data_IF_505416504022
#
_entry.id   IF_505416504022
#
_cell.length_a   1.000
_cell.length_b   1.000
_cell.length_c   1.000
_cell.angle_alpha   90.00
_cell.angle_beta   90.00
_cell.angle_gamma   90.00
#
_symmetry.space_group_name_H-M   'P 1'
#
loop_
_entity.id
_entity.type
_entity.pdbx_description
1 polymer ?
#
# COMPACT_ATOMS: atom_id res chain seq x y z
N UNK A 1 14.12 5.87 -42.55
CA UNK A 1 14.77 5.29 -42.02
C UNK A 1 14.17 4.31 -41.38
N UNK A 2 14.90 3.11 -41.06
CA UNK A 2 13.69 2.05 -40.82
C UNK A 2 13.12 1.88 -39.16
N UNK A 3 11.58 1.52 -39.10
CA UNK A 3 10.85 1.35 -37.83
C UNK A 3 11.28 -0.04 -37.70
N UNK A 4 12.05 0.25 -36.45
CA UNK A 4 12.01 -1.06 -35.63
C UNK A 4 10.89 -0.92 -34.40
N UNK A 5 9.93 -1.93 -34.88
CA UNK A 5 9.06 -2.72 -33.77
C UNK A 5 9.82 -3.78 -32.95
N UNK A 6 9.49 -3.70 -31.68
CA UNK A 6 9.61 -5.16 -31.00
C UNK A 6 8.72 -4.96 -29.63
N UNK A 7 8.04 -5.90 -30.51
CA UNK A 7 7.35 -6.84 -28.84
C UNK A 7 7.82 -8.23 -29.44
N UNK A 8 7.51 -9.62 -28.42
CA UNK A 8 6.15 -9.76 -27.48
C UNK A 8 6.72 -10.50 -26.21
N UNK A 9 5.69 -10.68 -25.38
CA UNK A 9 5.72 -11.76 -24.80
C UNK A 9 6.44 -12.41 -23.81
N UNK A 10 6.18 -12.29 -22.40
CA UNK A 10 6.55 -13.03 -21.56
C UNK A 10 5.51 -13.29 -20.27
N UNK A 11 4.45 -14.26 -21.26
CA UNK A 11 3.46 -15.10 -19.88
C UNK A 11 4.12 -15.95 -18.97
N UNK A 12 4.00 -15.44 -17.46
CA UNK A 12 4.15 -16.06 -16.27
C UNK A 12 2.79 -16.38 -15.67
N UNK A 13 2.63 -17.31 -16.02
CA UNK A 13 1.67 -17.98 -15.14
C UNK A 13 2.16 -18.58 -13.92
N UNK A 14 2.04 -18.19 -12.43
CA UNK A 14 2.83 -18.76 -11.43
C UNK A 14 1.51 -18.87 -10.24
N UNK A 15 0.87 -20.11 -9.87
CA UNK A 15 0.22 -20.68 -8.87
C UNK A 15 -0.70 -19.83 -7.43
N UNK A 16 -1.84 -20.10 -7.94
CA UNK A 16 -3.08 -20.05 -7.26
C UNK A 16 -2.46 -20.88 -6.06
N UNK A 17 -2.31 -20.05 -5.06
CA UNK A 17 -2.93 -20.92 -3.32
C UNK A 17 -4.20 -20.08 -3.13
N UNK A 18 -5.38 -20.63 -3.50
CA UNK A 18 -7.17 -20.63 -3.10
C UNK A 18 -7.07 -21.06 -1.47
N UNK A 19 -6.57 -19.10 -0.48
CA UNK A 19 -6.71 -19.66 0.45
C UNK A 19 -7.48 -18.07 0.93
N UNK A 20 -8.46 -17.94 1.12
CA UNK A 20 -9.07 -16.76 1.44
C UNK A 20 -8.23 -15.37 1.52
N UNK A 21 -7.81 -14.90 0.48
CA UNK A 21 -6.65 -13.60 1.01
C UNK A 21 -7.42 -12.76 0.23
N UNK A 22 -9.44 -12.42 0.59
CA UNK A 22 -9.76 -11.76 -0.62
C UNK A 22 -9.99 -9.85 0.11
N UNK A 23 -9.09 -9.54 1.29
CA UNK A 23 -9.87 -8.28 1.79
C UNK A 23 -8.48 -7.56 2.60
N UNK A 24 -7.45 -7.85 1.99
CA UNK A 24 -5.86 -6.90 2.76
C UNK A 24 -4.99 -6.31 1.42
N UNK A 25 -3.99 -5.74 1.94
CA UNK A 25 -2.80 -5.21 1.20
C UNK A 25 -1.76 -6.14 1.75
N UNK A 26 -0.97 -6.48 0.26
CA UNK A 26 -0.16 -7.77 -0.03
C UNK A 26 1.21 -7.10 -0.04
N UNK A 27 2.22 -8.48 0.21
CA UNK A 27 3.32 -8.21 0.22
C UNK A 27 3.98 -7.41 -1.59
N UNK A 28 2.96 -8.27 -2.40
CA UNK A 28 3.26 -7.74 -4.08
C UNK A 28 2.67 -6.32 -3.53
N UNK A 29 1.80 -5.49 -3.63
CA UNK A 29 0.81 -4.26 -3.30
C UNK A 29 2.21 -3.41 -2.73
N UNK A 30 3.19 -4.00 -2.04
CA UNK A 30 3.86 -2.95 -1.06
C UNK A 30 5.63 -3.38 -2.13
N UNK A 31 5.60 -4.01 -3.01
CA UNK A 31 6.84 -4.45 -4.13
C UNK A 31 6.36 -3.25 -5.18
N UNK A 32 5.30 -3.69 -5.41
CA UNK A 32 5.01 -2.19 -6.55
C UNK A 32 4.76 -1.06 -6.38
N UNK A 33 4.52 -0.55 -5.31
CA UNK A 33 5.13 0.53 -5.10
C UNK A 33 5.95 0.72 -4.76
N UNK A 34 7.05 0.29 -4.10
CA UNK A 34 8.37 0.64 -4.28
C UNK A 34 9.11 0.52 -5.45
N UNK A 35 8.64 -0.05 -6.41
CA UNK A 35 9.04 -0.03 -7.99
C UNK A 35 8.31 1.02 -8.38
N UNK A 36 7.14 1.71 -8.11
CA UNK A 36 6.64 2.71 -8.65
C UNK A 36 7.63 4.13 -8.33
N UNK A 37 8.26 4.48 -6.74
CA UNK A 37 9.01 5.64 -6.52
C UNK A 37 10.30 4.93 -6.71
N UNK A 38 11.03 3.94 -7.48
CA UNK A 38 12.04 3.49 -8.28
C UNK A 38 11.97 4.58 -9.26
N UNK A 39 10.88 4.19 -10.41
CA UNK A 39 10.28 4.73 -11.68
C UNK A 39 10.38 5.83 -11.64
N UNK A 40 9.78 6.81 -10.71
CA UNK A 40 9.86 7.93 -10.70
C UNK A 40 10.71 8.90 -10.23
N UNK A 41 11.63 8.37 -9.51
CA UNK A 41 13.10 8.49 -9.45
C UNK A 41 14.13 8.47 -10.75
N UNK A 42 13.74 7.70 -11.35
CA UNK A 42 14.50 7.76 -12.43
C UNK A 42 14.22 8.88 -13.39
N UNK A 43 12.61 9.19 -13.49
CA UNK A 43 12.12 10.09 -14.23
C UNK A 43 12.75 11.31 -13.70
N UNK A 44 12.98 11.86 -12.57
CA UNK A 44 13.93 13.11 -11.89
C UNK A 44 15.31 13.06 -12.37
N UNK A 45 15.74 11.97 -12.78
CA UNK A 45 17.03 11.48 -12.99
C UNK A 45 16.91 11.91 -14.80
N UNK A 46 16.49 11.66 -15.69
CA UNK A 46 15.71 11.80 -17.04
C UNK A 46 15.97 13.26 -17.43
N UNK A 47 14.80 14.03 -16.51
CA UNK A 47 14.34 15.04 -16.70
C UNK A 47 15.52 16.12 -16.43
N UNK A 48 16.30 16.18 -15.29
CA UNK A 48 17.78 16.36 -14.80
C UNK A 48 18.63 16.42 -15.91
N UNK A 49 18.27 15.57 -17.06
CA UNK A 49 20.05 15.12 -18.00
C UNK A 49 19.15 16.00 -19.01
N UNK A 50 17.97 15.85 -19.70
CA UNK A 50 17.49 16.59 -20.67
C UNK A 50 17.30 17.99 -20.31
N UNK A 51 17.43 18.32 -19.72
CA UNK A 51 17.25 19.64 -18.64
C UNK A 51 18.52 20.45 -19.07
N UNK A 52 19.61 19.35 -18.47
CA UNK A 52 20.91 20.26 -18.89
C UNK A 52 21.53 19.94 -20.32
N UNK A 53 20.85 19.58 -21.38
CA UNK A 53 21.14 19.31 -22.67
C UNK A 53 20.57 20.45 -23.03
N UNK A 54 19.28 20.66 -22.74
CA UNK A 54 18.53 21.69 -23.10
C UNK A 54 19.18 23.06 -23.07
N UNK A 55 19.87 23.75 -21.54
CA UNK A 55 20.55 24.40 -21.36
C UNK A 55 22.02 24.79 -22.21
N UNK A 56 22.11 23.06 -22.56
CA UNK A 56 23.61 23.51 -22.96
C UNK A 56 23.68 24.03 -24.42
N UNK A 57 22.57 23.60 -25.07
CA UNK A 57 22.47 23.96 -26.62
C UNK A 57 22.21 25.65 -26.67
N UNK A 58 20.90 25.76 -25.66
CA UNK A 58 20.64 27.57 -26.04
C UNK A 58 22.12 28.22 -25.72
N UNK A 59 22.97 27.90 -24.65
CA UNK A 59 24.27 27.97 -24.33
C UNK A 59 25.00 28.67 -25.60
N UNK A 60 25.34 26.97 -26.10
CA UNK A 60 26.19 27.07 -27.46
C UNK A 60 25.63 28.50 -28.26
N UNK A 61 24.23 28.46 -28.77
CA UNK A 61 23.56 29.54 -29.63
C UNK A 61 24.23 31.00 -29.37
N UNK A 62 24.13 31.02 -27.92
CA UNK A 62 24.62 32.28 -27.05
C UNK A 62 26.09 32.68 -27.84
N UNK A 63 26.76 31.17 -27.45
CA UNK A 63 28.20 31.30 -28.08
C UNK A 63 28.63 31.95 -29.36
N UNK A 64 27.60 31.49 -30.29
CA UNK A 64 28.07 31.53 -31.67
C UNK A 64 26.92 32.87 -31.87
N UNK A 65 26.09 33.29 -31.21
CA UNK A 65 26.23 34.99 -31.78
C UNK A 65 27.04 35.49 -30.95
N UNK A 66 27.79 35.43 -30.43
CA UNK A 66 28.59 36.26 -29.12
C UNK A 66 29.95 36.05 -30.16
N UNK A 67 30.07 35.32 -30.73
CA UNK A 67 31.28 35.51 -31.52
C UNK A 67 31.19 35.65 -32.94
N UNK A 68 29.94 35.90 -33.75
CA UNK A 68 29.01 36.92 -34.81
C UNK A 68 29.49 38.35 -34.67
N UNK A 69 28.97 38.75 -33.27
CA UNK A 69 29.27 40.35 -33.01
C UNK A 69 30.22 40.80 -32.55
N UNK A 70 32.05 39.96 -32.04
CA UNK A 70 33.29 40.24 -31.94
C UNK A 70 33.66 40.51 -32.95
N UNK A 71 33.05 39.65 -34.04
CA UNK A 71 33.88 40.36 -35.72
C UNK A 71 33.97 41.50 -35.89
N UNK A 72 35.11 42.07 -36.38
CA UNK A 72 35.34 43.10 -36.89
C UNK A 72 34.73 44.30 -37.96
N UNK A 73 33.62 43.92 -38.53
CA UNK A 73 32.77 44.32 -39.35
C UNK A 73 32.03 45.45 -38.95
N UNK A 74 31.75 46.28 -39.54
CA UNK A 74 31.46 47.96 -38.91
C UNK A 74 30.27 48.09 -39.30
N UNK A 75 29.44 47.72 -40.29
CA UNK A 75 28.27 47.74 -40.91
C UNK A 75 26.86 46.93 -40.33
N UNK A 76 26.88 45.86 -39.76
CA UNK A 76 26.25 45.06 -38.82
C UNK A 76 25.89 44.77 -37.56
N UNK A 77 27.16 45.55 -36.87
CA UNK A 77 27.54 45.39 -35.35
C UNK A 77 26.09 45.47 -34.01
N UNK A 78 25.09 46.12 -34.26
CA UNK A 78 24.19 46.89 -33.56
C UNK A 78 22.90 45.41 -33.94
N UNK A 79 22.60 45.10 -34.51
CA UNK A 79 22.17 43.95 -34.75
C UNK A 79 22.53 42.51 -34.21
N UNK A 80 23.91 42.21 -34.35
CA UNK A 80 24.37 41.09 -34.03
C UNK A 80 24.60 41.29 -32.30
N UNK A 81 24.46 42.70 -31.76
CA UNK A 81 24.61 42.61 -30.43
C UNK A 81 22.91 42.54 -29.90
N UNK A 82 22.40 42.65 -30.50
CA UNK A 82 20.68 42.56 -30.07
C UNK A 82 20.78 40.97 -30.46
N UNK A 83 20.92 40.30 -31.49
CA UNK A 83 20.30 39.02 -31.53
C UNK A 83 21.32 38.27 -29.89
N UNK A 84 22.85 38.11 -29.94
CA UNK A 84 23.52 37.95 -28.49
C UNK A 84 22.72 38.21 -27.26
N UNK A 85 22.09 39.00 -27.03
CA UNK A 85 20.72 39.78 -25.88
C UNK A 85 19.56 38.79 -26.11
N UNK A 86 19.22 37.72 -27.44
CA UNK A 86 17.82 37.03 -27.17
C UNK A 86 18.34 36.04 -26.77
N UNK A 87 19.41 35.58 -27.73
CA UNK A 87 19.68 34.22 -27.61
C UNK A 87 20.41 34.29 -25.93
N UNK A 88 20.27 35.31 -25.16
CA UNK A 88 20.65 34.76 -23.88
C UNK A 88 19.71 35.11 -22.82
N UNK A 89 18.44 35.50 -23.35
CA UNK A 89 17.16 35.82 -22.29
C UNK A 89 16.32 33.99 -22.92
N UNK A 90 16.82 33.39 -24.30
CA UNK A 90 16.22 32.09 -24.58
C UNK A 90 17.03 31.28 -23.65
N UNK A 91 17.97 31.29 -23.11
CA UNK A 91 19.13 30.37 -22.18
C UNK A 91 18.22 30.92 -20.83
N UNK A 92 17.95 31.26 -20.15
CA UNK A 92 16.98 31.95 -18.91
C UNK A 92 15.37 31.46 -18.91
N UNK A 93 15.09 31.52 -20.37
CA UNK A 93 13.67 31.13 -20.24
C UNK A 93 13.76 29.18 -20.31
N UNK A 94 14.49 28.69 -20.71
CA UNK A 94 15.04 27.30 -20.98
C UNK A 94 15.98 26.97 -19.87
N UNK A 95 16.50 27.92 -18.66
CA UNK A 95 16.83 27.46 -17.35
C UNK A 95 15.31 27.32 -16.78
N UNK A 96 14.35 28.66 -17.04
CA UNK A 96 13.40 28.53 -15.96
C UNK A 96 12.47 27.15 -16.13
N UNK A 97 12.36 27.00 -17.44
CA UNK A 97 11.36 25.82 -18.28
C UNK A 97 12.29 24.45 -17.40
N UNK A 98 13.14 24.03 -17.60
CA UNK A 98 14.03 22.95 -17.10
C UNK A 98 13.78 23.07 -15.62
N UNK A 99 14.13 24.10 -14.46
CA UNK A 99 13.54 23.92 -13.88
C UNK A 99 12.18 23.54 -12.71
N UNK A 100 11.36 23.96 -14.06
CA UNK A 100 9.75 24.02 -13.61
C UNK A 100 9.34 22.09 -13.89
N UNK A 101 10.20 21.80 -14.71
CA UNK A 101 10.03 20.48 -15.11
C UNK A 101 10.72 19.32 -14.21
N UNK A 102 11.96 19.80 -13.59
CA UNK A 102 12.24 18.73 -12.81
C UNK A 102 11.32 19.16 -11.31
N UNK A 103 10.99 20.06 -11.33
CA UNK A 103 10.28 19.93 -9.71
C UNK A 103 8.78 19.33 -9.73
N UNK A 104 8.15 19.81 -11.00
CA UNK A 104 6.94 18.49 -11.69
C UNK A 104 7.41 17.28 -11.19
N UNK A 105 8.65 16.49 -11.83
CA UNK A 105 9.16 15.28 -11.23
C UNK A 105 8.63 14.67 -9.66
N UNK A 106 9.82 15.64 -8.93
CA UNK A 106 9.96 16.05 -7.88
C UNK A 106 8.89 15.98 -6.44
N UNK A 107 7.52 16.47 -7.51
CA UNK A 107 6.18 16.25 -6.96
C UNK A 107 5.64 14.73 -7.02
N UNK A 108 6.28 13.88 -8.21
CA UNK A 108 5.89 12.82 -8.09
C UNK A 108 6.01 11.37 -7.49
N UNK A 109 7.50 12.17 -7.51
CA UNK A 109 8.09 11.30 -6.23
C UNK A 109 7.80 11.13 -5.08
N UNK A 110 7.10 12.62 -4.47
CA UNK A 110 6.73 13.01 -3.13
C UNK A 110 5.50 12.17 -3.02
N UNK A 111 4.75 12.07 -3.90
CA UNK A 111 3.35 11.44 -4.34
C UNK A 111 3.27 10.50 -4.13
N UNK A 112 4.47 9.59 -4.96
CA UNK A 112 4.62 8.22 -4.83
C UNK A 112 5.25 7.54 -3.68
N UNK A 113 6.06 7.86 -2.83
CA UNK A 113 6.55 7.99 -1.37
C UNK A 113 5.44 7.97 -0.66
N UNK A 114 4.01 8.74 -0.88
CA UNK A 114 3.62 8.84 0.59
C UNK A 114 2.51 7.78 -0.03
N UNK A 115 2.25 7.25 -1.21
CA UNK A 115 1.12 6.48 -1.50
C UNK A 115 2.39 4.72 -1.22
N UNK A 116 3.48 4.81 -1.41
CA UNK A 116 4.18 3.72 -0.49
C UNK A 116 3.84 3.13 1.22
N UNK A 117 4.28 4.74 1.67
CA UNK A 117 4.08 4.92 3.03
C UNK A 117 2.47 4.38 3.74
N UNK A 118 1.76 4.89 3.11
CA UNK A 118 0.21 4.25 2.86
C UNK A 118 0.05 2.43 3.27
N UNK A 119 0.79 2.19 1.64
CA UNK A 119 0.35 1.06 1.60
C UNK A 119 1.21 -0.05 2.40
N UNK A 120 2.26 0.73 2.79
CA UNK A 120 3.26 -0.55 3.81
C UNK A 120 2.49 -0.25 5.53
N UNK A 121 2.01 0.73 5.54
CA UNK A 121 0.85 0.50 6.86
C UNK A 121 -0.54 0.23 6.79
N UNK A 122 -0.73 -0.42 5.73
CA UNK A 122 -1.79 -1.40 5.20
C UNK A 122 -1.58 -2.72 5.55
N UNK A 123 -0.33 -2.82 4.76
CA UNK A 123 0.28 -4.29 4.90
C UNK A 123 0.77 -4.82 6.09
N UNK A 124 1.16 -3.74 6.88
CA UNK A 124 1.66 -3.82 8.62
C UNK A 124 -0.37 -4.31 9.09
N UNK A 125 -0.95 -3.39 9.23
CA UNK A 125 -2.03 -3.70 9.74
C UNK A 125 -2.61 -4.86 9.30
N UNK A 126 -3.09 -5.26 8.12
CA UNK A 126 -3.60 -6.52 7.41
C UNK A 126 -3.16 -7.58 8.28
N UNK A 127 -1.81 -7.75 8.49
CA UNK A 127 -0.66 -8.94 9.00
C UNK A 127 -1.20 -8.22 10.96
N UNK A 128 -1.23 -7.61 11.37
CA UNK A 128 -1.58 -8.25 12.88
C UNK A 128 -3.33 -8.05 12.73
N UNK A 129 -4.27 -7.64 12.15
CA UNK A 129 -5.55 -7.91 12.09
C UNK A 129 -5.28 -9.29 11.90
N UNK A 130 -4.90 -10.22 10.71
CA UNK A 130 -4.74 -11.97 10.73
C UNK A 130 -4.09 -12.46 11.70
N UNK A 131 -3.26 -12.03 12.34
CA UNK A 131 -2.68 -12.51 13.63
C UNK A 131 -3.72 -12.60 14.25
N UNK A 132 -4.48 -11.39 14.95
CA UNK A 132 -5.22 -11.47 15.56
C UNK A 132 -6.71 -12.37 16.01
N UNK A 133 -7.06 -12.28 14.79
CA UNK A 133 -8.16 -13.05 14.19
C UNK A 133 -8.15 -14.73 13.96
N UNK A 134 -6.72 -15.13 13.58
CA UNK A 134 -6.38 -16.51 14.04
C UNK A 134 -5.89 -16.69 15.53
N UNK A 135 -5.70 -15.73 16.35
CA UNK A 135 -5.67 -16.13 17.80
C UNK A 135 -7.13 -16.46 18.32
N UNK A 136 -7.56 -15.05 17.91
CA UNK A 136 -9.32 -15.35 18.85
C UNK A 136 -9.78 -16.89 17.77
N UNK A 137 -9.75 -17.38 16.63
CA UNK A 137 -10.65 -18.42 16.14
C UNK A 137 -9.58 -19.68 16.98
N UNK A 138 -8.32 -19.67 17.07
CA UNK A 138 -8.11 -21.03 18.26
C UNK A 138 -9.20 -21.11 19.72
N UNK A 139 -9.71 -19.56 20.14
CA UNK A 139 -10.26 -19.80 21.48
C UNK A 139 -11.90 -19.61 20.86
N UNK A 140 -12.37 -19.93 19.89
CA UNK A 140 -13.90 -20.45 19.22
C UNK A 140 -13.43 -21.81 18.88
N UNK A 141 -12.81 -22.46 18.50
CA UNK A 141 -12.33 -23.82 18.39
C UNK A 141 -12.15 -24.62 19.75
N UNK A 142 -11.37 -23.88 20.84
CA UNK A 142 -11.49 -24.67 22.13
C UNK A 142 -12.98 -24.81 22.98
N UNK A 143 -14.16 -23.46 22.55
CA UNK A 143 -15.44 -23.28 23.24
C UNK A 143 -15.67 -24.52 22.45
N UNK A 144 -16.02 -24.81 21.23
CA UNK A 144 -16.43 -25.72 20.17
C UNK A 144 -16.04 -27.02 20.65
N UNK A 145 -15.06 -27.45 21.08
CA UNK A 145 -14.01 -28.84 21.64
C UNK A 145 -15.02 -29.34 23.27
N UNK A 146 -15.12 -27.57 24.26
CA UNK A 146 -15.73 -27.95 25.37
C UNK A 146 -17.09 -28.05 25.28
N UNK A 147 -18.16 -27.64 24.56
CA UNK A 147 -19.37 -27.94 23.79
C UNK A 147 -19.39 -29.38 23.86
N UNK A 148 -18.96 -29.76 22.73
CA UNK A 148 -18.68 -31.24 22.40
C UNK A 148 -18.90 -32.12 23.84
N UNK A 149 -17.70 -31.59 24.24
CA UNK A 149 -17.18 -32.45 25.78
C UNK A 149 -18.82 -32.44 26.60
N UNK A 150 -18.92 -31.36 26.59
CA UNK A 150 -20.57 -31.29 27.78
C UNK A 150 -21.61 -31.85 26.89
N UNK A 151 -21.87 -31.81 25.63
CA UNK A 151 -23.07 -32.68 25.14
C UNK A 151 -22.73 -33.82 25.19
N UNK A 152 -21.27 -34.69 24.72
CA UNK A 152 -21.22 -36.32 25.15
C UNK A 152 -21.29 -36.37 26.69
N UNK A 153 -21.30 -35.92 27.59
CA UNK A 153 -21.54 -36.12 29.01
C UNK A 153 -23.18 -35.60 29.47
N UNK A 154 -24.07 -34.89 28.71
CA UNK A 154 -25.15 -34.83 28.72
C UNK A 154 -26.07 -36.25 28.06
N UNK A 155 -25.35 -36.54 26.99
CA UNK A 155 -26.17 -37.76 26.26
C UNK A 155 -26.10 -38.79 27.31
N UNK A 156 -24.49 -39.03 27.92
CA UNK A 156 -24.23 -40.44 28.67
C UNK A 156 -25.30 -40.11 30.03
N UNK A 157 -25.23 -38.80 30.83
CA UNK A 157 -25.96 -38.62 32.03
C UNK A 157 -27.76 -38.66 31.26
N UNK A 158 -28.17 -38.42 30.55
CA UNK A 158 -29.70 -38.62 30.31
C UNK A 158 -30.10 -39.99 30.54
N UNK A 159 -29.43 -41.41 30.14
CA UNK A 159 -29.43 -42.67 30.66
C UNK A 159 -29.33 -42.43 31.94
N UNK A 160 -29.05 -41.72 33.02
CA UNK A 160 -28.78 -41.86 34.14
C UNK A 160 -29.89 -41.07 35.11
N UNK A 161 -31.01 -39.76 34.74
CA UNK A 161 -32.02 -39.28 34.82
C UNK A 161 -31.37 -38.00 35.61
N UNK A 162 -30.17 -37.25 35.35
CA UNK A 162 -29.65 -36.16 35.53
C UNK A 162 -29.86 -34.89 34.71
N UNK A 163 -30.59 -34.57 33.86
CA UNK A 163 -30.52 -33.28 33.06
C UNK A 163 -30.53 -31.94 33.42
N UNK A 164 -31.01 -31.85 34.02
CA UNK A 164 -31.37 -29.73 34.10
C UNK A 164 -30.10 -29.12 33.63
N UNK A 165 -28.88 -29.14 34.64
CA UNK A 165 -27.65 -28.56 34.81
C UNK A 165 -26.87 -28.22 33.41
N UNK A 166 -26.37 -29.43 32.75
CA UNK A 166 -25.87 -29.58 31.55
C UNK A 166 -26.27 -28.97 30.63
N UNK A 167 -27.15 -28.32 30.07
CA UNK A 167 -27.79 -28.19 28.79
C UNK A 167 -27.74 -26.36 28.69
N UNK A 168 -28.44 -26.44 30.02
CA UNK A 168 -28.11 -24.30 30.49
C UNK A 168 -26.95 -24.12 30.14
N UNK A 169 -25.73 -25.06 30.92
CA UNK A 169 -24.38 -24.19 30.65
C UNK A 169 -23.85 -24.56 29.26
N UNK A 170 -24.21 -25.81 28.46
CA UNK A 170 -24.12 -25.96 27.03
C UNK A 170 -24.84 -24.66 25.86
N UNK A 171 -25.76 -24.16 26.81
CA UNK A 171 -26.53 -23.10 25.79
C UNK A 171 -26.03 -21.63 25.85
N UNK A 172 -25.65 -21.60 27.16
CA UNK A 172 -24.93 -20.11 27.66
C UNK A 172 -23.33 -20.23 27.28
N UNK A 173 -22.87 -21.09 26.66
CA UNK A 173 -21.14 -21.59 25.70
C UNK A 173 -21.56 -20.93 24.66
N UNK A 174 -22.39 -22.00 23.71
CA UNK A 174 -23.04 -21.42 22.77
C UNK A 174 -23.40 -20.27 22.43
N UNK A 175 -23.77 -19.62 23.25
CA UNK A 175 -24.15 -18.38 23.13
C UNK A 175 -23.53 -17.04 23.29
N UNK A 176 -22.39 -17.08 23.81
CA UNK A 176 -21.16 -16.53 24.11
C UNK A 176 -20.36 -16.84 23.26
N UNK A 177 -20.11 -17.98 22.66
CA UNK A 177 -19.66 -18.29 21.57
C UNK A 177 -19.72 -17.20 20.07
N UNK A 178 -21.18 -17.49 20.23
CA UNK A 178 -21.98 -16.88 18.86
C UNK A 178 -21.55 -15.15 18.92
N UNK A 179 -21.58 -14.60 20.51
CA UNK A 179 -21.38 -13.16 20.40
C UNK A 179 -19.77 -12.98 20.35
N UNK A 180 -18.61 -14.00 20.40
CA UNK A 180 -17.56 -13.44 20.08
C UNK A 180 -17.15 -13.68 18.44
N UNK A 181 -17.83 -14.87 17.49
CA UNK A 181 -17.80 -14.58 16.21
C UNK A 181 -18.99 -13.43 15.66
N UNK A 182 -19.71 -13.25 16.06
CA UNK A 182 -20.43 -11.92 15.53
C UNK A 182 -19.73 -10.76 16.08
N UNK A 183 -18.84 -10.35 16.71
CA UNK A 183 -17.89 -9.43 17.20
C UNK A 183 -16.27 -9.61 16.35
N UNK A 184 -16.07 -10.52 16.30
CA UNK A 184 -15.06 -10.93 15.22
C UNK A 184 -15.27 -10.55 13.79
N UNK A 185 -16.70 -10.85 13.09
CA UNK A 185 -17.11 -10.51 11.79
C UNK A 185 -16.79 -9.29 11.78
N UNK A 186 -17.90 -8.43 12.68
CA UNK A 186 -17.85 -6.82 12.92
C UNK A 186 -16.07 -6.78 12.56
N UNK A 187 -15.38 -6.76 13.52
CA UNK A 187 -13.76 -6.35 13.06
C UNK A 187 -13.45 -6.57 12.38
N UNK A 188 -13.40 -8.03 11.35
CA UNK A 188 -13.62 -8.25 9.97
C UNK A 188 -13.34 -7.32 8.69
N UNK A 189 -15.08 -6.90 9.26
CA UNK A 189 -15.82 -6.09 7.77
C UNK A 189 -14.97 -4.72 8.06
N UNK A 190 -14.47 -4.17 9.12
CA UNK A 190 -13.79 -2.90 9.75
C UNK A 190 -12.88 -2.51 8.13
N UNK A 191 -12.51 -0.91 8.13
CA UNK A 191 -11.76 -0.23 7.25
C UNK A 191 -10.24 -1.24 8.03
N UNK A 192 -9.24 -1.34 7.19
CA UNK A 192 -8.08 -1.99 7.65
C UNK A 192 -7.09 -1.16 8.38
N UNK A 193 -7.39 -0.05 9.00
CA UNK A 193 -6.69 0.84 9.43
C UNK A 193 -7.15 1.40 10.95
N UNK A 194 -8.92 0.56 10.79
CA UNK A 194 -9.46 0.77 11.79
C UNK A 194 -10.07 -0.19 12.90
N UNK A 195 -9.82 -1.79 12.35
CA UNK A 195 -9.94 -3.03 13.01
C UNK A 195 -9.88 -2.75 14.19
N UNK A 196 -8.40 -2.00 14.90
CA UNK A 196 -8.65 -1.55 16.24
C UNK A 196 -9.48 -1.27 16.93
N UNK A 197 -10.07 -0.19 16.55
CA UNK A 197 -11.31 0.22 17.35
C UNK A 197 -12.52 -0.97 17.65
N UNK A 198 -12.24 -1.75 17.06
CA UNK A 198 -13.57 -3.53 17.09
C UNK A 198 -12.69 -4.33 17.86
N UNK A 199 -11.15 -3.84 18.22
CA UNK A 199 -10.67 -5.03 18.93
C UNK A 199 -10.82 -5.24 20.67
N UNK A 200 -11.85 -4.20 21.49
CA UNK A 200 -11.82 -4.22 22.48
C UNK A 200 -13.14 -4.78 22.78
N UNK A 201 -13.77 -4.92 21.47
CA UNK A 201 -15.15 -6.03 21.62
C UNK A 201 -14.99 -7.19 21.44
N UNK A 202 -14.31 -7.19 20.68
CA UNK A 202 -14.13 -8.87 20.54
C UNK A 202 -13.14 -9.47 21.59
N UNK A 203 -12.32 -8.21 22.46
CA UNK A 203 -11.78 -9.03 23.60
C UNK A 203 -12.36 -8.90 24.79
N UNK A 204 -13.54 -8.20 25.09
CA UNK A 204 -14.22 -8.21 26.35
C UNK A 204 -15.39 -9.50 25.76
N UNK A 205 -15.60 -10.26 24.75
CA UNK A 205 -16.13 -10.93 24.43
C UNK A 205 -15.69 -12.39 24.55
N UNK A 206 -14.63 -12.54 23.89
CA UNK A 206 -13.03 -13.39 24.53
C UNK A 206 -13.34 -13.90 25.91
N UNK A 207 -13.27 -12.75 26.57
CA UNK A 207 -12.61 -12.79 28.36
C UNK A 207 -13.84 -13.56 29.11
N UNK A 208 -15.20 -13.02 28.11
CA UNK A 208 -16.37 -13.87 28.91
C UNK A 208 -16.40 -14.77 28.32
N UNK A 209 -16.28 -15.21 27.12
CA UNK A 209 -15.93 -16.87 26.99
C UNK A 209 -15.31 -17.53 27.81
N UNK A 210 -14.06 -17.45 27.75
CA UNK A 210 -12.96 -17.54 28.67
C UNK A 210 -13.52 -18.10 29.65
N UNK A 211 -14.38 -16.82 30.57
CA UNK A 211 -14.67 -16.80 32.34
C UNK A 211 -15.63 -18.39 32.25
N UNK A 212 -16.56 -18.28 31.24
CA UNK A 212 -17.60 -19.46 31.48
C UNK A 212 -16.31 -20.55 30.88
N UNK A 213 -15.90 -20.79 29.87
CA UNK A 213 -15.22 -22.18 29.77
C UNK A 213 -14.50 -22.72 31.29
N UNK A 214 -14.01 -21.78 31.97
CA UNK A 214 -13.68 -21.91 33.02
C UNK A 214 -13.99 -22.72 34.35
N UNK A 215 -15.60 -21.72 34.52
CA UNK A 215 -16.87 -21.92 35.65
C UNK A 215 -17.32 -23.45 35.21
N UNK A 216 -17.37 -23.47 33.98
CA UNK A 216 -18.08 -24.96 33.61
C UNK A 216 -16.88 -26.11 33.81
N UNK A 217 -17.51 -27.27 34.62
CA UNK A 217 -16.62 -28.11 35.08
C UNK A 217 -17.15 -29.53 34.04
#
# INVERSE_FOLDING_TARGET
>A
MSIKSFGPLLTSLAFLVAGCQESGTTQRDVADARENVREEQQDVAEAKRDAQEQVADEQHDVDAARHEANKPVLDDQADATADAQREQADVTEAQADAQAAIQEEQADVTEAKKELQQTEAEFQATQNRDAYVQQVQQKLDAADAKINELESRADNAENEGQENVTDAQIDQLKAQRDRVEEALDDMKSAEILRWQDHQENVKLAVQQLDRLMNEIK
#
